data_IF_979330967416
#
_entry.id   IF_979330967416
#
_cell.length_a   1.000
_cell.length_b   1.000
_cell.length_c   1.000
_cell.angle_alpha   90.00
_cell.angle_beta   90.00
_cell.angle_gamma   90.00
#
_symmetry.space_group_name_H-M   'P 1'
#
loop_
_entity.id
_entity.type
_entity.pdbx_description
1 polymer ?
#
# COMPACT_ATOMS: atom_id res chain seq x y z
N UNK A 1 -34.13 -39.46 -23.61
CA UNK A 1 -34.14 -40.37 -23.71
C UNK A 1 -33.31 -41.29 -24.85
N UNK A 2 -32.38 -41.08 -25.44
CA UNK A 2 -31.56 -42.31 -25.00
C UNK A 2 -30.24 -42.30 -26.17
N UNK A 3 -28.85 -41.58 -25.33
CA UNK A 3 -28.00 -42.58 -25.05
C UNK A 3 -27.00 -43.74 -26.07
N UNK A 4 -25.54 -43.30 -25.88
CA UNK A 4 -24.62 -44.36 -26.98
C UNK A 4 -23.72 -44.35 -27.84
N UNK A 5 -22.77 -43.36 -28.46
CA UNK A 5 -21.49 -43.62 -28.23
C UNK A 5 -20.57 -44.77 -28.54
N UNK A 6 -20.00 -44.94 -29.52
CA UNK A 6 -19.11 -45.65 -30.22
C UNK A 6 -17.62 -44.95 -30.07
N UNK A 7 -16.95 -45.81 -29.48
CA UNK A 7 -15.23 -45.23 -29.57
C UNK A 7 -15.09 -45.78 -30.49
N UNK A 8 -14.06 -45.31 -31.74
CA UNK A 8 -13.18 -45.89 -32.05
C UNK A 8 -11.78 -45.51 -32.29
N UNK A 9 -10.53 -45.95 -32.06
CA UNK A 9 -9.42 -45.67 -31.75
C UNK A 9 -8.84 -45.51 -33.29
N UNK A 10 -7.77 -44.88 -33.41
CA UNK A 10 -7.12 -45.19 -34.80
C UNK A 10 -5.48 -44.15 -34.34
N UNK A 11 -4.67 -45.12 -33.86
CA UNK A 11 -3.12 -44.66 -33.57
C UNK A 11 -2.76 -43.97 -34.88
N UNK A 12 -1.92 -43.02 -33.94
CA UNK A 12 -1.08 -42.54 -35.39
C UNK A 12 0.29 -41.66 -34.47
N UNK A 13 1.49 -42.80 -35.04
CA UNK A 13 2.79 -42.74 -33.94
C UNK A 13 3.34 -41.14 -34.01
N UNK A 14 3.86 -40.77 -32.93
CA UNK A 14 5.10 -40.27 -33.32
C UNK A 14 6.24 -39.95 -31.89
N UNK A 15 7.47 -40.51 -32.93
CA UNK A 15 8.63 -41.23 -32.42
C UNK A 15 9.22 -39.98 -30.98
N UNK A 16 9.69 -40.43 -30.30
CA UNK A 16 10.80 -40.23 -29.12
C UNK A 16 12.33 -39.82 -30.28
N UNK A 17 12.78 -38.73 -29.77
CA UNK A 17 14.09 -38.41 -30.62
C UNK A 17 14.76 -37.10 -29.93
N UNK A 18 15.43 -37.17 -28.75
CA UNK A 18 16.43 -36.71 -28.23
C UNK A 18 17.44 -36.06 -29.49
N UNK A 19 17.44 -34.50 -29.51
CA UNK A 19 18.70 -33.98 -30.19
C UNK A 19 18.88 -32.84 -29.13
N UNK A 20 20.00 -33.37 -28.62
CA UNK A 20 20.81 -31.90 -27.40
C UNK A 20 21.87 -32.37 -28.72
N UNK A 21 21.83 -31.00 -29.74
CA UNK A 21 23.61 -30.82 -30.68
C UNK A 21 23.43 -29.07 -30.62
N UNK A 22 24.87 -28.59 -30.51
CA UNK A 22 25.17 -27.56 -30.63
C UNK A 22 25.08 -26.82 -32.27
N UNK A 23 25.06 -25.44 -31.97
CA UNK A 23 26.15 -24.78 -32.80
C UNK A 23 25.97 -23.83 -32.11
N UNK A 24 27.17 -22.70 -31.56
CA UNK A 24 28.01 -21.32 -31.00
C UNK A 24 27.98 -20.76 -32.41
N UNK A 25 26.88 -19.88 -32.30
CA UNK A 25 27.20 -18.84 -33.48
C UNK A 25 26.83 -17.61 -32.84
N UNK A 26 27.99 -16.59 -32.70
CA UNK A 26 28.14 -15.49 -31.79
C UNK A 26 27.55 -14.56 -33.20
N UNK A 27 26.02 -13.93 -32.32
CA UNK A 27 25.55 -12.79 -33.14
C UNK A 27 24.92 -11.97 -32.01
N UNK A 28 25.42 -10.98 -32.36
CA UNK A 28 25.13 -10.08 -31.45
C UNK A 28 23.63 -9.44 -31.85
N UNK A 29 22.62 -10.01 -30.84
CA UNK A 29 21.19 -9.42 -30.67
C UNK A 29 20.71 -9.14 -29.44
N UNK A 30 21.71 -8.58 -28.31
CA UNK A 30 21.12 -8.21 -26.90
C UNK A 30 19.46 -8.12 -27.13
N UNK A 31 18.42 -8.67 -27.48
CA UNK A 31 17.37 -8.53 -27.17
C UNK A 31 17.26 -9.40 -25.46
N UNK A 32 17.30 -8.31 -24.52
CA UNK A 32 16.71 -8.64 -23.40
C UNK A 32 15.75 -8.59 -23.14
N UNK A 33 14.84 -9.77 -22.92
CA UNK A 33 13.45 -10.17 -22.96
C UNK A 33 13.46 -9.84 -21.56
N UNK A 34 12.32 -8.54 -21.86
CA UNK A 34 12.48 -7.78 -20.29
C UNK A 34 11.94 -8.71 -19.48
N UNK A 35 12.24 -8.83 -17.89
CA UNK A 35 11.57 -9.51 -16.73
C UNK A 35 10.71 -8.80 -16.57
N UNK A 36 9.36 -9.58 -16.20
CA UNK A 36 8.35 -9.29 -15.89
C UNK A 36 8.51 -8.75 -14.42
N UNK A 37 8.56 -6.68 -14.33
CA UNK A 37 8.89 -6.20 -12.96
C UNK A 37 7.39 -6.87 -12.67
N UNK A 38 7.78 -6.96 -11.36
CA UNK A 38 6.09 -7.10 -10.35
C UNK A 38 6.03 -5.59 -10.10
N UNK A 39 4.39 -5.68 -10.24
CA UNK A 39 4.37 -3.90 -10.22
C UNK A 39 4.10 -3.91 -8.53
N UNK A 40 4.53 -2.77 -8.68
CA UNK A 40 4.73 -1.98 -7.37
C UNK A 40 3.32 -2.08 -6.60
N UNK A 41 3.24 -1.46 -5.28
CA UNK A 41 1.75 -1.49 -4.60
C UNK A 41 1.26 -0.28 -4.80
N UNK A 42 1.88 0.82 -5.51
CA UNK A 42 1.29 1.84 -6.02
C UNK A 42 0.53 1.84 -7.00
N UNK A 43 1.81 0.84 -8.39
CA UNK A 43 0.64 0.62 -9.33
C UNK A 43 -0.38 -0.43 -9.27
N UNK A 44 -0.67 -1.19 -8.31
CA UNK A 44 -1.75 -1.71 -7.71
C UNK A 44 -2.62 -1.41 -7.57
N UNK A 45 -3.20 -0.05 -6.59
CA UNK A 45 -4.36 0.73 -6.18
C UNK A 45 -4.55 1.82 -6.50
N UNK A 46 -3.49 1.67 -8.70
CA UNK A 46 -4.28 2.68 -9.45
C UNK A 46 -3.54 3.40 -10.19
N UNK A 47 -1.88 3.25 -9.42
CA UNK A 47 -1.05 3.93 -10.17
C UNK A 47 -0.75 5.25 -10.67
N UNK A 48 -0.18 5.83 -11.29
CA UNK A 48 0.24 7.15 -12.35
C UNK A 48 -1.24 7.53 -13.25
N UNK A 49 -2.22 6.66 -13.22
CA UNK A 49 -3.52 6.86 -14.28
C UNK A 49 -4.04 8.16 -13.84
N UNK A 50 -4.34 9.15 -14.49
CA UNK A 50 -5.21 10.54 -13.80
C UNK A 50 -6.78 10.78 -13.76
N UNK A 51 -7.15 11.14 -12.80
CA UNK A 51 -8.65 11.33 -12.41
C UNK A 51 -8.78 12.43 -11.93
N UNK A 52 -9.87 12.96 -11.80
CA UNK A 52 -10.57 14.33 -11.55
C UNK A 52 -9.81 13.94 -9.75
N UNK A 53 -10.12 14.99 -9.22
CA UNK A 53 -9.44 15.23 -7.62
C UNK A 53 -10.75 15.81 -6.89
N UNK A 54 -11.91 14.76 -6.57
CA UNK A 54 -12.81 15.61 -5.35
C UNK A 54 -12.79 16.52 -4.61
N UNK A 55 -11.52 16.49 -4.09
CA UNK A 55 -11.08 17.27 -2.55
C UNK A 55 -10.36 18.48 -3.59
N UNK A 56 -10.12 18.59 -4.85
CA UNK A 56 -9.74 19.78 -5.24
C UNK A 56 -10.52 20.38 -7.13
N UNK A 57 -11.73 20.50 -6.93
CA UNK A 57 -12.27 20.55 -8.09
C UNK A 57 -11.26 21.11 -9.07
N UNK A 58 -11.41 21.03 -11.09
CA UNK A 58 -10.57 21.01 -11.72
C UNK A 58 -9.53 21.01 -11.76
N UNK A 59 -8.78 20.32 -10.66
CA UNK A 59 -7.65 19.59 -10.88
C UNK A 59 -7.66 17.78 -10.89
N UNK A 60 -6.16 17.73 -11.70
CA UNK A 60 -6.71 15.57 -12.20
C UNK A 60 -5.04 15.67 -10.39
N UNK A 61 -5.63 13.87 -10.07
CA UNK A 61 -4.46 13.56 -9.42
C UNK A 61 -4.27 12.16 -10.16
N UNK A 62 -3.45 11.72 -9.43
CA UNK A 62 -2.84 10.09 -10.12
C UNK A 62 -3.91 9.39 -8.96
N UNK A 63 -4.53 8.06 -9.83
CA UNK A 63 -5.23 7.62 -8.97
C UNK A 63 -5.02 6.55 -7.84
N UNK A 64 -3.38 5.95 -8.04
CA UNK A 64 -2.87 5.62 -7.02
C UNK A 64 -2.81 7.07 -5.50
N UNK A 65 -2.39 7.59 -5.93
CA UNK A 65 -2.66 8.91 -4.66
C UNK A 65 -3.59 8.66 -4.46
N UNK A 66 -5.23 8.90 -4.83
CA UNK A 66 -6.42 9.13 -4.31
C UNK A 66 -6.72 8.02 -3.93
N UNK A 67 -6.13 6.95 -4.46
CA UNK A 67 -7.11 5.47 -3.74
C UNK A 67 -6.04 5.89 -2.53
N UNK A 68 -4.51 5.76 -1.80
CA UNK A 68 -3.93 5.96 -0.98
C UNK A 68 -4.63 6.84 0.19
N UNK A 69 -4.92 8.20 -0.66
CA UNK A 69 -5.29 9.37 0.25
C UNK A 69 -7.04 8.57 0.87
N UNK A 70 -7.93 8.62 0.31
CA UNK A 70 -9.20 7.73 0.86
C UNK A 70 -8.74 7.31 2.17
N UNK A 71 -7.92 5.56 1.88
CA UNK A 71 -7.39 4.58 2.82
C UNK A 71 -7.25 5.44 4.04
N UNK A 72 -5.97 6.49 4.01
CA UNK A 72 -5.27 7.07 4.98
C UNK A 72 -6.25 7.95 5.60
N UNK A 73 -7.26 8.67 5.04
CA UNK A 73 -8.41 9.46 6.01
C UNK A 73 -9.50 8.37 6.01
N UNK A 74 -9.82 7.35 5.52
CA UNK A 74 -10.59 6.16 6.78
C UNK A 74 -10.30 5.70 7.76
N UNK A 75 -8.62 5.61 7.84
CA UNK A 75 -7.68 5.33 9.22
C UNK A 75 -7.72 6.11 10.27
N UNK A 76 -7.16 7.10 9.58
CA UNK A 76 -7.04 8.16 10.95
C UNK A 76 -8.46 8.08 11.70
N UNK A 77 -9.80 7.99 11.19
CA UNK A 77 -10.68 8.02 12.14
C UNK A 77 -11.06 6.68 12.50
N UNK A 78 -10.32 6.06 11.97
CA UNK A 78 -10.94 4.60 13.08
C UNK A 78 -9.54 5.06 14.10
N UNK A 79 -8.63 5.19 13.92
CA UNK A 79 -7.18 5.48 14.70
C UNK A 79 -7.31 6.17 15.87
N UNK A 80 -8.07 7.01 15.52
CA UNK A 80 -8.69 8.49 16.17
C UNK A 80 -9.61 7.73 17.59
N UNK A 81 -10.74 7.25 16.85
CA UNK A 81 -11.67 6.71 17.71
C UNK A 81 -11.01 5.40 18.30
N UNK A 82 -10.40 4.89 18.80
CA UNK A 82 -9.50 3.72 19.22
C UNK A 82 -9.01 3.99 20.86
N UNK A 83 -9.84 3.75 21.89
CA UNK A 83 -9.23 4.47 22.97
C UNK A 83 -8.10 3.88 23.79
N UNK A 84 -7.45 3.08 23.17
CA UNK A 84 -5.72 2.70 23.84
C UNK A 84 -5.27 3.85 22.36
N UNK A 85 -5.54 4.10 21.63
CA UNK A 85 -4.32 5.29 20.44
C UNK A 85 -5.22 6.27 20.61
N UNK A 86 -5.83 7.05 20.94
CA UNK A 86 -6.63 8.00 21.46
C UNK A 86 -5.39 8.80 21.95
N UNK A 87 -4.81 8.46 22.92
CA UNK A 87 -3.96 9.23 23.99
C UNK A 87 -3.11 10.10 23.33
N UNK A 88 -2.29 9.05 22.19
CA UNK A 88 -1.32 9.58 21.40
C UNK A 88 -1.74 10.71 20.39
N UNK A 89 -2.68 11.23 20.40
CA UNK A 89 -3.11 12.71 19.97
C UNK A 89 -3.60 13.39 20.49
N UNK A 90 -3.16 13.90 21.54
CA UNK A 90 -4.18 15.19 22.66
C UNK A 90 -3.54 16.16 21.27
N UNK A 91 -3.06 16.94 20.78
CA UNK A 91 -2.90 18.13 19.94
C UNK A 91 -3.90 18.21 18.70
N UNK A 92 -3.87 17.13 17.82
CA UNK A 92 -5.21 16.74 17.40
C UNK A 92 -6.38 16.80 17.70
N UNK A 93 -7.01 16.78 18.81
CA UNK A 93 -8.32 16.55 19.34
C UNK A 93 -8.31 18.17 20.01
N UNK A 94 -7.32 18.72 20.59
CA UNK A 94 -7.41 19.95 20.43
C UNK A 94 -7.45 20.73 19.86
N UNK A 95 -7.29 21.01 18.77
CA UNK A 95 -7.28 21.59 17.19
C UNK A 95 -8.64 21.31 16.69
N UNK A 96 -8.94 19.95 16.88
CA UNK A 96 -10.61 19.54 16.67
C UNK A 96 -11.64 20.13 17.29
N UNK A 97 -11.22 19.98 18.67
CA UNK A 97 -12.32 20.66 19.43
C UNK A 97 -12.60 22.48 19.56
N UNK A 98 -11.45 23.22 18.74
CA UNK A 98 -11.70 24.51 18.59
C UNK A 98 -12.12 24.63 17.39
N UNK A 99 -12.67 23.73 16.40
CA UNK A 99 -13.00 23.65 15.19
C UNK A 99 -11.62 24.26 13.59
N UNK A 100 -10.48 23.68 14.19
CA UNK A 100 -9.05 23.99 13.78
C UNK A 100 -9.17 22.42 13.01
N UNK A 101 -9.40 22.38 11.84
CA UNK A 101 -9.03 21.00 11.20
C UNK A 101 -7.45 21.45 10.48
N UNK A 102 -7.09 22.83 10.12
CA UNK A 102 -5.33 22.17 9.29
C UNK A 102 -4.08 21.03 10.18
N UNK A 103 -4.71 21.01 11.47
CA UNK A 103 -3.57 20.03 11.75
C UNK A 103 -4.20 18.44 11.37
N UNK A 104 -5.52 17.99 11.07
CA UNK A 104 -5.89 17.30 10.38
C UNK A 104 -5.32 17.08 8.99
N UNK A 105 -6.02 18.10 8.19
CA UNK A 105 -5.41 18.21 7.50
C UNK A 105 -3.71 17.66 6.84
N UNK A 106 -2.93 18.20 7.42
CA UNK A 106 -1.87 18.11 7.53
C UNK A 106 -1.08 16.80 7.89
N UNK A 107 -2.05 16.29 8.74
CA UNK A 107 -1.47 14.73 9.19
C UNK A 107 -2.13 13.72 7.80
N UNK A 108 -3.07 13.84 6.93
CA UNK A 108 -3.65 13.30 6.38
C UNK A 108 -3.05 13.51 5.01
N UNK A 109 -2.20 14.28 4.59
CA UNK A 109 -1.30 15.18 3.31
C UNK A 109 -0.39 14.21 4.19
N UNK A 110 0.58 14.48 5.06
CA UNK A 110 1.79 13.68 5.23
C UNK A 110 2.00 12.14 5.36
N UNK A 111 1.19 11.78 5.51
CA UNK A 111 0.77 10.63 5.89
C UNK A 111 0.62 9.85 4.30
N UNK A 112 -0.29 10.36 3.71
CA UNK A 112 -0.36 10.09 2.09
C UNK A 112 0.95 10.26 1.68
N UNK A 113 1.38 11.16 1.65
CA UNK A 113 2.34 10.90 0.85
C UNK A 113 3.76 10.35 1.49
N UNK A 114 3.95 9.82 2.25
CA UNK A 114 4.95 8.83 3.25
C UNK A 114 4.05 7.54 2.59
N UNK A 115 2.97 7.16 1.97
CA UNK A 115 2.23 5.97 1.94
C UNK A 115 2.68 5.84 0.26
N UNK A 116 2.68 7.48 -0.63
CA UNK A 116 2.90 7.11 -1.97
C UNK A 116 4.44 7.14 -2.23
N UNK A 117 5.29 7.37 -0.99
CA UNK A 117 6.87 6.87 -1.47
C UNK A 117 6.50 5.49 -1.12
N UNK A 118 6.43 4.83 -0.16
CA UNK A 118 7.09 3.73 0.47
C UNK A 118 5.99 2.63 -0.65
N UNK A 119 4.67 2.82 -0.99
CA UNK A 119 4.51 1.78 -2.03
C UNK A 119 5.06 1.67 -3.34
N UNK A 120 5.73 2.83 -3.78
CA UNK A 120 6.73 2.96 -4.86
C UNK A 120 6.46 4.21 -5.84
N UNK A 121 5.41 4.84 -5.61
CA UNK A 121 4.97 6.35 -6.18
C UNK A 121 6.63 6.92 -6.85
N UNK A 122 6.40 7.20 -8.59
CA UNK A 122 7.52 7.89 -8.87
C UNK A 122 7.50 9.32 -9.37
N UNK A 123 5.99 10.07 -8.57
CA UNK A 123 5.97 11.23 -8.93
C UNK A 123 6.48 11.76 -7.61
N UNK A 124 7.44 13.08 -7.92
CA UNK A 124 8.25 13.74 -6.83
C UNK A 124 7.44 14.68 -6.28
N UNK A 125 6.45 15.11 -6.64
CA UNK A 125 5.47 16.23 -6.26
C UNK A 125 4.61 15.29 -4.75
N UNK A 126 4.57 13.65 -4.60
CA UNK A 126 4.25 12.69 -3.85
C UNK A 126 4.99 12.67 -2.76
N UNK A 127 6.16 13.35 -2.71
CA UNK A 127 7.61 12.95 -1.66
C UNK A 127 7.37 13.44 -0.35
N UNK A 128 7.72 12.39 0.85
CA UNK A 128 8.06 12.43 1.98
C UNK A 128 8.45 13.24 2.45
N UNK A 129 7.94 14.21 3.10
CA UNK A 129 8.71 15.64 3.20
C UNK A 129 9.14 15.56 4.87
N UNK A 130 8.21 15.18 5.76
CA UNK A 130 8.16 14.81 7.29
C UNK A 130 9.26 14.33 7.98
N UNK A 131 9.31 14.37 9.29
CA UNK A 131 10.46 13.63 9.87
C UNK A 131 10.64 12.09 9.33
N UNK A 132 11.42 11.66 9.91
CA UNK A 132 11.70 10.29 9.90
C UNK A 132 10.80 9.64 10.93
N UNK A 133 10.82 8.44 10.56
CA UNK A 133 10.07 7.86 11.82
C UNK A 133 10.27 7.44 13.04
N UNK A 134 11.67 7.56 13.25
CA UNK A 134 11.81 7.66 14.93
C UNK A 134 11.52 8.99 15.58
N UNK A 135 12.14 10.35 14.76
CA UNK A 135 11.73 11.39 15.21
C UNK A 135 10.45 11.68 15.11
N UNK A 136 9.53 11.54 14.13
CA UNK A 136 8.35 11.37 14.02
C UNK A 136 7.12 11.22 15.29
N UNK A 137 7.91 10.04 15.83
CA UNK A 137 7.26 8.97 16.44
C UNK A 137 7.65 9.46 18.16
N UNK A 138 8.53 10.42 17.89
CA UNK A 138 9.52 10.78 19.69
C UNK A 138 8.57 11.62 20.04
N UNK A 139 8.37 11.87 21.64
CA UNK A 139 7.56 13.07 22.07
C UNK A 139 8.58 14.18 22.38
N UNK A 140 9.64 13.84 22.63
CA UNK A 140 10.96 14.77 22.89
C UNK A 140 11.42 15.37 21.07
N UNK A 141 11.21 14.95 20.18
CA UNK A 141 11.63 15.46 18.82
C UNK A 141 10.26 16.09 18.41
N UNK A 142 8.67 15.59 18.53
CA UNK A 142 7.65 16.14 17.68
C UNK A 142 6.74 16.15 18.99
N UNK A 143 6.46 17.13 19.22
CA UNK A 143 5.63 17.79 20.24
C UNK A 143 3.75 17.38 20.19
N UNK A 144 3.74 16.55 18.60
CA UNK A 144 2.35 16.40 18.51
C UNK A 144 2.07 15.16 18.78
N UNK A 145 2.99 14.38 19.08
CA UNK A 145 2.77 12.95 19.88
C UNK A 145 2.86 13.11 21.53
N UNK A 146 1.77 12.55 21.86
CA UNK A 146 1.70 12.50 23.14
C UNK A 146 2.49 11.38 23.97
N UNK A 147 2.73 10.43 23.18
CA UNK A 147 3.67 8.99 24.51
C UNK A 147 4.61 8.56 23.43
N UNK A 148 5.39 7.74 23.82
CA UNK A 148 6.31 6.78 23.02
C UNK A 148 5.20 5.45 23.24
N UNK A 149 5.18 4.92 21.42
CA UNK A 149 4.12 3.84 21.41
C UNK A 149 5.51 2.37 21.95
N UNK A 150 4.48 1.47 22.30
CA UNK A 150 4.98 -0.07 22.17
C UNK A 150 4.91 -0.69 21.35
N UNK A 151 5.04 -2.10 21.33
CA UNK A 151 5.07 -2.94 20.11
C UNK A 151 3.60 -3.21 20.34
N UNK A 152 2.58 -3.04 20.84
CA UNK A 152 1.16 -3.91 21.52
C UNK A 152 0.47 -2.16 20.44
N UNK A 153 0.73 -1.23 20.90
CA UNK A 153 0.35 -0.12 20.43
C UNK A 153 0.53 -0.40 18.85
N UNK A 154 1.55 -0.02 18.17
CA UNK A 154 1.85 -0.57 16.95
C UNK A 154 1.03 -1.66 15.97
N UNK A 155 0.94 -2.78 16.59
CA UNK A 155 0.13 -3.81 16.55
C UNK A 155 -1.39 -3.66 16.09
N UNK A 156 -2.01 -2.79 16.98
CA UNK A 156 -3.06 -1.86 17.10
C UNK A 156 -3.44 -0.80 15.78
N UNK A 157 -2.24 -0.20 16.32
CA UNK A 157 -2.36 0.93 14.70
C UNK A 157 -2.80 0.19 13.33
N UNK A 158 -1.52 -1.12 13.05
CA UNK A 158 -1.83 -1.81 11.52
C UNK A 158 -2.71 -1.98 11.68
N UNK A 159 -3.53 -3.05 12.68
CA UNK A 159 -5.01 -3.55 12.77
C UNK A 159 -6.03 -2.32 12.33
N UNK A 160 -5.84 -1.25 12.89
CA UNK A 160 -7.09 -0.22 13.00
C UNK A 160 -6.47 0.41 11.03
N UNK A 161 -5.70 0.16 10.33
CA UNK A 161 -5.20 0.80 8.95
C UNK A 161 -5.96 -0.77 8.61
N UNK A 162 -6.36 -2.25 8.61
CA UNK A 162 -6.87 -3.32 8.24
C UNK A 162 -8.27 -2.60 8.35
N UNK A 163 -8.73 -1.79 9.25
CA UNK A 163 -10.50 -1.38 9.33
C UNK A 163 -10.59 0.05 8.43
N UNK A 164 -9.66 0.43 8.22
CA UNK A 164 -9.88 1.75 7.27
C UNK A 164 -9.61 1.06 5.94
N UNK A 165 -8.63 0.32 5.47
CA UNK A 165 -8.95 -0.19 4.41
C UNK A 165 -10.01 -1.24 3.99
N UNK A 166 -10.81 -1.47 5.08
CA UNK A 166 -12.42 -2.07 4.73
C UNK A 166 -13.14 -1.09 4.23
N UNK A 167 -12.87 -0.27 5.26
CA UNK A 167 -14.49 0.83 4.68
C UNK A 167 -14.11 1.51 3.01
N UNK A 168 -12.62 1.14 2.41
CA UNK A 168 -12.47 1.40 1.58
C UNK A 168 -12.86 0.17 0.21
N UNK A 169 -13.88 -0.89 1.04
CA UNK A 169 -13.68 -1.89 -0.11
C UNK A 169 -12.67 -2.82 0.07
N UNK A 170 -11.11 -2.67 0.30
CA UNK A 170 -10.68 -3.69 0.30
C UNK A 170 -10.40 -4.33 2.04
N UNK A 171 -10.38 -5.77 1.39
CA UNK A 171 -10.59 -6.70 2.57
C UNK A 171 -9.75 -7.83 2.45
N UNK A 172 -9.28 -8.68 3.38
CA UNK A 172 -8.35 -9.80 3.18
C UNK A 172 -9.00 -10.96 2.27
N UNK A 173 -10.32 -10.92 1.86
CA UNK A 173 -11.53 -12.19 1.45
C UNK A 173 -11.66 -11.63 0.05
N UNK A 174 -11.67 -10.10 -0.31
CA UNK A 174 -11.45 -9.66 -1.55
C UNK A 174 -9.99 -9.32 -2.51
N UNK A 175 -9.22 -9.08 -1.09
CA UNK A 175 -7.58 -8.76 -1.76
C UNK A 175 -6.76 -8.92 -0.95
N UNK A 176 -6.18 -10.30 -0.50
CA UNK A 176 -5.83 -11.36 -0.10
C UNK A 176 -4.20 -10.55 0.12
N UNK A 177 -3.62 -10.73 -0.91
CA UNK A 177 -1.98 -10.26 -1.13
C UNK A 177 -1.59 -8.35 -1.05
N UNK A 178 -3.08 -7.67 -1.87
CA UNK A 178 -2.88 -6.37 -1.04
C UNK A 178 -2.71 -5.68 0.47
N UNK A 179 -3.58 -6.70 0.96
CA UNK A 179 -3.57 -6.72 2.47
C UNK A 179 -2.46 -6.92 3.23
N UNK A 180 -2.15 -8.14 2.48
CA UNK A 180 -0.62 -9.09 3.53
C UNK A 180 0.70 -8.21 3.24
N UNK A 181 0.96 -7.48 1.91
CA UNK A 181 1.81 -6.77 1.10
C UNK A 181 2.15 -4.83 2.02
N UNK A 182 0.66 -4.78 1.99
CA UNK A 182 0.68 -3.19 2.86
C UNK A 182 0.74 -3.73 4.55
N UNK A 183 0.59 -4.96 5.04
CA UNK A 183 1.22 -4.91 6.60
C UNK A 183 2.57 -5.42 6.52
N UNK A 184 2.65 -6.20 5.40
CA UNK A 184 4.55 -6.13 5.52
C UNK A 184 5.11 -5.04 5.41
N UNK A 185 4.66 -4.10 4.45
CA UNK A 185 5.47 -2.35 4.29
C UNK A 185 5.06 -1.47 5.63
N UNK A 186 4.01 -1.59 6.43
CA UNK A 186 4.10 -0.89 7.37
C UNK A 186 5.11 -1.37 8.43
N UNK A 187 5.21 -3.05 8.69
CA UNK A 187 6.40 -3.53 9.63
C UNK A 187 7.68 -3.42 9.64
N UNK A 188 7.77 -2.66 8.45
CA UNK A 188 9.30 -1.94 7.65
C UNK A 188 9.54 -1.15 9.02
N UNK A 189 8.73 -0.20 9.38
CA UNK A 189 9.02 1.37 10.20
C UNK A 189 8.47 0.63 11.45
N UNK A 190 8.49 -0.28 12.20
CA UNK A 190 8.51 -1.07 13.52
C UNK A 190 9.31 -0.74 14.24
N UNK A 191 10.78 -1.17 13.88
CA UNK A 191 11.77 -0.71 14.50
C UNK A 191 12.18 0.95 15.06
N UNK A 192 11.37 1.64 14.53
CA UNK A 192 11.78 2.88 14.28
C UNK A 192 10.92 4.25 15.52
N UNK A 193 9.52 3.07 15.44
CA UNK A 193 8.46 3.46 16.18
C UNK A 193 7.59 3.06 17.48
N UNK A 194 8.48 1.71 17.54
CA UNK A 194 8.21 1.47 18.89
C UNK A 194 9.54 1.85 19.80
N UNK A 195 9.18 2.77 20.65
CA UNK A 195 10.74 3.64 21.58
C UNK A 195 10.37 3.28 23.27
N UNK A 196 9.51 1.94 23.29
CA UNK A 196 9.15 1.46 24.29
C UNK A 196 9.09 0.20 24.88
#
# INVERSE_FOLDING_TARGET
MKKVSYLLLACLMATSVFVASCSKDDDNNNTSTPTPTTPSLYDRVGGTTMVNDPNNPGTMIEKGRLTLRAVVDSSILVIAADAQLAPYFPVLFAELGNNNTSGLVALSENFTDFMCVATGSKNASYGYTGKNMKDAHDPAKNNRMGMKANKADFDKFVGDIGIGLAKNGVTAQNNKQLVDDLVALLYTTEADIVQR
#
